data_IF_364746859032
#
_entry.id   IF_364746859032
#
_cell.length_a   1.000
_cell.length_b   1.000
_cell.length_c   1.000
_cell.angle_alpha   90.00
_cell.angle_beta   90.00
_cell.angle_gamma   90.00
#
_symmetry.space_group_name_H-M   'P 1'
#
loop_
_entity.id
_entity.type
_entity.pdbx_description
1 polymer ?
#
# COMPACT_ATOMS: atom_id res chain seq x y z
N UNK A 1 -31.17 -33.55 25.53
CA UNK A 1 -29.87 -33.94 24.09
C UNK A 1 -29.98 -32.52 24.41
N UNK A 2 -28.73 -31.73 25.42
CA UNK A 2 -28.66 -30.45 25.09
C UNK A 2 -27.48 -30.02 24.02
N UNK A 3 -28.24 -28.98 22.84
CA UNK A 3 -27.38 -28.65 22.03
C UNK A 3 -26.71 -27.40 22.71
N UNK A 4 -25.21 -27.47 22.79
CA UNK A 4 -24.89 -26.36 23.60
C UNK A 4 -24.29 -25.47 22.67
N UNK A 5 -25.06 -24.43 21.87
CA UNK A 5 -24.96 -23.62 21.11
C UNK A 5 -23.95 -22.17 21.68
N UNK A 6 -22.78 -22.60 21.76
CA UNK A 6 -21.18 -21.81 22.19
C UNK A 6 -21.59 -20.72 21.34
N UNK A 7 -22.23 -19.65 21.53
CA UNK A 7 -22.01 -17.79 21.56
C UNK A 7 -20.90 -17.57 20.78
N UNK A 8 -21.22 -17.53 19.32
CA UNK A 8 -20.46 -16.95 18.50
C UNK A 8 -20.25 -15.36 18.71
N UNK A 9 -20.40 -14.99 19.68
CA UNK A 9 -19.61 -13.53 20.13
C UNK A 9 -18.43 -13.10 19.38
N UNK A 10 -17.45 -13.65 19.79
CA UNK A 10 -15.70 -13.01 19.43
C UNK A 10 -15.83 -12.58 18.01
N UNK A 11 -16.54 -13.59 16.91
CA UNK A 11 -16.55 -13.29 15.57
C UNK A 11 -17.23 -11.90 15.17
N UNK A 12 -17.91 -11.00 15.95
CA UNK A 12 -18.70 -10.31 15.64
C UNK A 12 -18.01 -8.62 16.03
N UNK A 13 -17.02 -8.84 17.15
CA UNK A 13 -16.55 -7.58 18.06
C UNK A 13 -14.86 -7.71 16.77
N UNK A 14 -14.68 -8.61 16.40
CA UNK A 14 -13.46 -7.82 15.47
C UNK A 14 -13.82 -7.54 14.44
N UNK A 15 -15.19 -7.91 13.59
CA UNK A 15 -15.30 -6.78 12.73
C UNK A 15 -15.80 -5.21 12.57
N UNK A 16 -16.07 -4.80 13.79
CA UNK A 16 -16.15 -3.68 14.26
C UNK A 16 -14.72 -2.64 14.90
N UNK A 17 -13.89 -3.30 14.39
CA UNK A 17 -12.37 -2.47 15.31
C UNK A 17 -11.93 -1.73 14.11
N UNK A 18 -12.26 -0.38 14.68
CA UNK A 18 -11.67 1.02 13.62
C UNK A 18 -10.14 0.69 13.67
N UNK A 19 -9.77 0.62 11.95
CA UNK A 19 -8.38 0.02 11.64
C UNK A 19 -7.71 1.15 10.70
N UNK A 20 -6.58 1.42 10.75
CA UNK A 20 -5.58 2.53 9.68
C UNK A 20 -5.25 1.79 8.57
N UNK A 21 -5.84 1.96 7.53
CA UNK A 21 -5.47 1.52 5.87
C UNK A 21 -4.57 2.68 5.43
N UNK A 22 -3.35 2.72 4.99
CA UNK A 22 -2.83 3.60 3.59
C UNK A 22 -2.34 2.81 2.73
N UNK A 23 -3.45 3.51 1.92
CA UNK A 23 -3.43 3.23 0.07
C UNK A 23 -2.47 2.89 -0.16
N UNK A 24 -1.26 2.41 -1.32
CA UNK A 24 -0.22 3.03 -1.91
C UNK A 24 -0.71 2.36 -3.27
N UNK A 25 -0.56 2.97 -4.14
CA UNK A 25 -0.95 3.16 -5.45
C UNK A 25 0.03 2.73 -6.55
N UNK A 26 -0.19 2.21 -7.84
CA UNK A 26 0.86 1.55 -8.90
C UNK A 26 1.24 2.45 -9.47
N UNK A 27 2.67 2.45 -10.59
CA UNK A 27 3.57 3.06 -11.18
C UNK A 27 1.87 3.84 -12.45
N UNK A 28 2.57 5.13 -12.37
CA UNK A 28 1.76 6.10 -13.49
C UNK A 28 0.38 6.18 -13.11
N UNK A 29 -0.20 6.54 -11.27
CA UNK A 29 -1.47 6.11 -11.32
C UNK A 29 -1.13 7.45 -9.89
N UNK A 30 -2.29 7.81 -9.03
CA UNK A 30 -1.77 8.73 -7.68
C UNK A 30 -2.91 8.14 -6.56
N UNK A 31 -3.47 8.92 -5.29
CA UNK A 31 -4.08 8.68 -4.52
C UNK A 31 -5.23 8.02 -5.33
N UNK A 32 -5.99 8.98 -6.28
CA UNK A 32 -6.98 8.71 -7.32
C UNK A 32 -7.20 7.39 -7.88
N UNK A 33 -6.31 6.30 -7.38
CA UNK A 33 -6.80 5.27 -8.06
C UNK A 33 -7.40 4.31 -6.81
N UNK A 34 -7.64 4.90 -5.76
CA UNK A 34 -8.08 4.37 -4.47
C UNK A 34 -10.14 5.03 -4.49
N UNK A 35 -10.44 5.90 -5.46
CA UNK A 35 -11.58 6.49 -5.18
C UNK A 35 -12.79 6.25 -4.91
N UNK A 36 -12.98 4.42 -5.47
CA UNK A 36 -14.06 3.83 -4.98
C UNK A 36 -13.67 3.03 -3.66
N UNK A 37 -12.57 2.46 -3.23
CA UNK A 37 -12.47 1.83 -2.62
C UNK A 37 -12.26 2.75 -0.54
N UNK A 38 -11.36 4.14 -0.84
CA UNK A 38 -11.34 4.61 0.25
C UNK A 38 -12.63 4.66 0.77
N UNK A 39 -13.41 5.62 0.17
CA UNK A 39 -15.03 6.12 0.76
C UNK A 39 -15.60 4.60 1.49
N UNK A 40 -15.69 3.53 0.67
CA UNK A 40 -15.89 2.54 0.97
C UNK A 40 -15.57 1.86 2.55
N UNK A 41 -13.88 1.55 2.67
CA UNK A 41 -14.02 1.55 3.90
C UNK A 41 -14.16 2.25 4.93
N UNK A 42 -14.19 3.78 4.37
CA UNK A 42 -14.46 4.92 5.48
C UNK A 42 -16.24 4.83 6.37
N UNK A 43 -16.79 4.26 5.49
CA UNK A 43 -18.07 4.13 5.73
C UNK A 43 -18.07 2.80 6.90
N UNK A 44 -17.16 1.78 6.67
CA UNK A 44 -17.37 1.15 7.34
C UNK A 44 -16.22 1.04 8.90
N UNK A 45 -16.55 2.87 9.06
CA UNK A 45 -15.43 3.18 10.34
C UNK A 45 -14.06 2.99 9.89
N UNK A 46 -13.08 2.84 8.92
CA UNK A 46 -12.11 2.80 9.23
C UNK A 46 -11.60 4.40 8.99
N UNK A 47 -9.99 4.77 9.37
CA UNK A 47 -9.47 5.61 9.10
C UNK A 47 -8.29 4.98 7.90
N UNK A 48 -8.57 6.15 7.00
CA UNK A 48 -8.39 5.56 5.31
C UNK A 48 -7.73 6.88 4.67
N UNK A 49 -5.99 6.85 4.10
CA UNK A 49 -4.93 7.72 3.28
C UNK A 49 -4.97 6.84 1.95
N UNK A 50 -4.43 8.18 1.13
CA UNK A 50 -4.00 7.57 -0.46
C UNK A 50 -3.24 8.44 -0.74
N UNK A 51 -2.38 8.48 -0.24
CA UNK A 51 -1.05 9.42 -0.88
C UNK A 51 -0.45 9.14 -2.01
N UNK A 52 -0.33 10.43 -2.40
CA UNK A 52 0.49 9.75 -4.26
C UNK A 52 1.89 10.35 -3.75
N UNK A 53 2.42 9.50 -4.84
CA UNK A 53 4.02 9.19 -4.65
C UNK A 53 4.32 10.53 -5.48
N UNK A 54 5.75 10.99 -5.33
CA UNK A 54 6.61 12.10 -5.41
C UNK A 54 6.51 11.74 -7.05
N UNK A 55 6.06 12.50 -8.17
CA UNK A 55 5.90 12.65 -9.51
C UNK A 55 5.37 12.25 -10.03
N UNK A 56 4.34 11.47 -9.47
CA UNK A 56 2.93 10.52 -10.24
C UNK A 56 1.69 11.49 -9.72
N UNK A 57 1.19 10.79 -10.45
CA UNK A 57 -0.91 11.62 -10.30
C UNK A 57 -0.68 13.37 -10.51
N UNK A 58 -1.22 13.52 -9.53
CA UNK A 58 -1.31 15.00 -9.16
C UNK A 58 -0.29 16.19 -8.89
N UNK A 59 0.67 15.05 -8.03
CA UNK A 59 2.18 15.40 -7.99
C UNK A 59 3.50 15.81 -9.33
N UNK A 60 2.59 15.07 -10.51
CA UNK A 60 3.64 15.52 -11.75
C UNK A 60 4.53 16.14 -11.76
N UNK A 61 4.25 17.12 -11.07
CA UNK A 61 5.35 18.51 -11.44
C UNK A 61 6.37 18.12 -10.68
N UNK A 62 6.45 17.93 -9.35
CA UNK A 62 7.53 17.13 -8.82
C UNK A 62 8.65 16.35 -9.52
N UNK A 63 8.05 15.40 -10.94
CA UNK A 63 8.52 14.49 -11.32
C UNK A 63 10.15 14.97 -11.69
N UNK A 64 10.95 14.06 -11.80
CA UNK A 64 12.43 14.59 -12.07
C UNK A 64 13.39 13.55 -12.43
N UNK A 65 14.43 13.35 -12.66
CA UNK A 65 15.32 12.10 -12.76
C UNK A 65 15.75 12.28 -11.24
N UNK A 66 15.96 12.43 -10.44
CA UNK A 66 16.12 12.40 -8.26
C UNK A 66 14.98 11.50 -7.51
N UNK A 67 13.36 11.05 -8.63
CA UNK A 67 12.54 10.93 -7.83
C UNK A 67 12.89 9.13 -8.47
N UNK A 68 12.79 8.21 -7.23
CA UNK A 68 13.59 7.48 -6.79
C UNK A 68 12.92 6.15 -6.32
N UNK A 69 12.93 4.77 -6.14
CA UNK A 69 12.37 4.32 -5.06
C UNK A 69 12.33 4.55 -4.28
N UNK A 70 13.78 4.67 -3.39
CA UNK A 70 13.70 5.30 -2.21
C UNK A 70 13.38 6.90 -1.96
N UNK A 71 12.79 7.88 -2.77
CA UNK A 71 11.63 9.04 -2.94
C UNK A 71 10.70 8.61 -2.48
N UNK A 72 9.99 7.19 -3.12
CA UNK A 72 8.66 6.89 -2.99
C UNK A 72 8.33 6.17 -1.69
N UNK A 73 9.30 5.12 -1.20
CA UNK A 73 9.18 4.57 -0.04
C UNK A 73 9.57 6.13 0.88
N UNK A 74 10.60 6.80 0.86
CA UNK A 74 10.01 8.19 2.01
C UNK A 74 8.86 8.87 1.99
N UNK A 75 8.27 9.17 0.82
CA UNK A 75 6.94 9.68 0.93
C UNK A 75 5.97 8.50 1.94
N UNK A 76 6.09 7.62 1.96
CA UNK A 76 5.20 6.91 2.43
C UNK A 76 5.53 6.19 4.12
N UNK A 77 6.88 6.99 4.51
CA UNK A 77 7.11 6.34 5.60
C UNK A 77 6.75 8.02 6.68
N UNK A 78 7.60 9.03 6.02
CA UNK A 78 6.92 10.05 6.24
C UNK A 78 5.70 10.39 6.18
N UNK A 79 4.98 9.90 5.32
CA UNK A 79 3.03 10.23 5.71
C UNK A 79 3.01 9.47 6.62
N UNK A 80 3.22 7.71 6.98
CA UNK A 80 2.82 7.18 7.98
C UNK A 80 3.25 8.27 9.04
N UNK A 81 4.28 8.50 9.67
CA UNK A 81 5.41 9.01 10.76
C UNK A 81 4.66 10.39 10.97
N UNK A 82 4.17 11.39 10.09
CA UNK A 82 3.89 12.68 10.26
C UNK A 82 1.98 12.93 10.52
N UNK A 83 1.39 11.63 10.23
CA UNK A 83 0.56 11.33 10.81
C UNK A 83 -0.42 10.52 12.26
N UNK A 84 1.03 10.39 12.46
CA UNK A 84 1.59 9.55 13.82
C UNK A 84 0.97 8.18 13.82
N UNK A 85 0.22 7.73 13.08
CA UNK A 85 -0.10 6.26 12.19
C UNK A 85 0.82 4.69 13.08
N UNK A 86 -0.10 4.27 13.85
CA UNK A 86 0.40 3.27 14.29
C UNK A 86 -0.41 1.81 14.33
N UNK A 87 -0.24 0.72 13.89
CA UNK A 87 -0.89 -0.78 13.74
C UNK A 87 -1.53 -0.26 12.39
N UNK A 88 -0.82 0.36 11.25
CA UNK A 88 -1.15 0.47 9.87
C UNK A 88 -0.88 -1.15 9.37
N UNK A 89 -2.34 -1.09 8.82
CA UNK A 89 -2.29 -1.70 7.40
C UNK A 89 -1.84 -1.11 6.27
N UNK A 90 -1.17 -1.91 5.69
CA UNK A 90 -0.57 -1.14 4.31
C UNK A 90 -0.60 -2.00 3.55
N UNK A 91 -1.45 -1.09 2.43
CA UNK A 91 -2.10 -1.50 1.00
C UNK A 91 -1.69 -1.46 0.05
N UNK A 92 -1.14 -2.53 -1.03
CA UNK A 92 -0.41 -1.87 -1.76
C UNK A 92 -0.60 -2.17 -3.75
N UNK A 93 -0.54 -1.99 -4.47
CA UNK A 93 -1.32 -2.22 -5.72
C UNK A 93 0.03 -1.87 -7.01
N UNK A 94 0.46 -3.49 -7.62
CA UNK A 94 1.42 -3.24 -8.62
C UNK A 94 2.71 -2.67 -7.86
N UNK A 95 3.21 -2.02 -9.29
CA UNK A 95 4.43 -1.09 -8.19
C UNK A 95 4.36 -0.73 -7.21
N UNK A 96 3.31 -0.71 -6.28
CA UNK A 96 3.18 -0.18 -4.94
C UNK A 96 3.63 -0.94 -4.01
N UNK A 97 3.50 -2.52 -4.25
CA UNK A 97 4.35 -3.19 -3.49
C UNK A 97 6.02 -3.31 -3.43
N UNK A 98 6.52 -2.92 -4.25
CA UNK A 98 7.94 -2.61 -3.97
C UNK A 98 8.14 -1.50 -3.25
N UNK A 99 7.59 0.15 -3.02
CA UNK A 99 6.99 1.14 -2.11
C UNK A 99 6.91 0.64 -0.74
N UNK A 100 5.96 -0.28 -0.89
CA UNK A 100 5.49 -0.70 0.99
C UNK A 100 5.99 -1.90 0.98
N UNK A 101 6.75 -2.81 0.95
CA UNK A 101 8.39 -3.54 1.49
C UNK A 101 9.22 -2.54 1.97
N UNK A 102 9.70 -1.76 1.11
CA UNK A 102 10.39 -0.69 1.46
C UNK A 102 9.99 -0.14 3.26
N UNK A 103 8.97 0.35 2.82
CA UNK A 103 8.70 1.50 3.91
C UNK A 103 8.58 -0.15 5.06
N UNK A 104 7.95 -1.14 5.06
CA UNK A 104 7.68 -2.10 6.30
C UNK A 104 9.20 -2.44 6.43
N UNK A 105 10.82 -1.97 5.83
CA UNK A 105 11.37 -2.69 6.12
C UNK A 105 12.05 -1.28 7.09
N UNK A 106 11.90 0.15 6.87
CA UNK A 106 12.11 0.84 7.72
C UNK A 106 11.49 1.73 9.04
N UNK A 107 10.27 0.94 8.60
CA UNK A 107 9.46 1.43 9.97
C UNK A 107 8.21 0.25 10.20
N UNK A 108 9.24 -1.16 10.59
CA UNK A 108 8.43 -2.35 10.90
C UNK A 108 7.43 -2.30 12.27
N UNK A 109 7.67 -1.53 13.06
CA UNK A 109 7.33 -1.27 14.37
C UNK A 109 5.65 -0.67 14.08
N UNK A 110 5.68 0.38 12.86
CA UNK A 110 4.14 0.71 12.62
C UNK A 110 3.01 -0.27 11.66
N UNK A 111 3.42 -0.73 11.07
CA UNK A 111 3.03 -1.46 10.37
C UNK A 111 2.28 -3.03 11.31
N UNK A 112 0.98 -3.38 11.12
CA UNK A 112 0.54 -4.45 11.78
C UNK A 112 0.75 -5.67 10.46
N UNK A 113 0.09 -5.15 9.44
CA UNK A 113 -0.57 -5.87 7.91
C UNK A 113 -0.16 -5.22 6.60
N UNK A 114 0.69 -6.30 5.77
CA UNK A 114 0.79 -5.96 4.51
C UNK A 114 -0.50 -6.49 4.08
N UNK A 115 -0.98 -6.09 2.56
CA UNK A 115 -1.69 -6.57 1.84
C UNK A 115 -1.38 -6.05 0.46
N UNK A 116 -0.79 -7.36 -0.48
CA UNK A 116 -0.48 -6.75 -2.25
C UNK A 116 -1.56 -7.30 -2.15
N UNK A 117 -2.29 -6.34 -3.47
CA UNK A 117 -3.32 -6.35 -4.31
C UNK A 117 -2.80 -6.63 -5.90
N UNK A 118 -2.73 -7.65 -6.60
CA UNK A 118 -1.96 -7.45 -7.55
C UNK A 118 -1.06 -7.06 -7.40
N UNK A 119 0.61 -6.99 -7.03
CA UNK A 119 1.37 -6.11 -6.66
C UNK A 119 2.51 -6.93 -6.85
N UNK A 120 3.82 -6.12 -6.95
CA UNK A 120 4.88 -7.06 -7.14
C UNK A 120 5.42 -6.83 -5.50
N UNK A 121 6.02 -7.87 -5.20
CA UNK A 121 6.77 -8.29 -3.64
C UNK A 121 8.29 -8.57 -4.43
N UNK A 122 9.16 -7.76 -3.81
CA UNK A 122 10.33 -7.45 -4.20
C UNK A 122 11.22 -8.83 -3.67
N UNK A 123 12.40 -9.65 -4.33
CA UNK A 123 13.20 -9.89 -3.76
C UNK A 123 14.71 -9.02 -3.52
N UNK A 124 15.16 -9.41 -2.64
CA UNK A 124 16.37 -8.72 -1.96
C UNK A 124 17.48 -8.52 -3.28
N UNK A 125 17.90 -6.99 -3.57
CA UNK A 125 18.32 -6.39 -4.75
C UNK A 125 18.31 -7.13 -5.88
N UNK A 126 16.77 -7.22 -6.11
CA UNK A 126 16.07 -6.80 -7.80
C UNK A 126 15.50 -5.67 -7.76
N UNK A 127 15.46 -5.06 -8.88
CA UNK A 127 14.23 -3.91 -9.44
C UNK A 127 13.39 -4.57 -9.86
N UNK A 128 12.35 -3.46 -10.17
CA UNK A 128 10.77 -3.44 -10.49
C UNK A 128 10.88 -4.07 -11.99
N UNK A 129 12.15 -4.13 -12.62
CA UNK A 129 12.42 -4.56 -14.54
C UNK A 129 12.72 -5.90 -14.16
N UNK A 130 13.55 -6.49 -12.94
CA UNK A 130 13.72 -7.93 -12.61
C UNK A 130 12.43 -8.38 -12.57
N UNK A 131 11.52 -8.45 -11.71
CA UNK A 131 10.32 -8.94 -11.82
C UNK A 131 9.35 -8.80 -12.94
N UNK A 132 9.85 -8.78 -14.34
CA UNK A 132 9.21 -8.79 -15.52
C UNK A 132 9.50 -10.33 -16.06
N UNK A 133 9.05 -10.51 -16.77
CA UNK A 133 9.89 -12.03 -17.54
C UNK A 133 10.49 -11.69 -19.08
N UNK A 134 11.26 -12.07 -19.20
CA UNK A 134 12.04 -11.90 -20.33
C UNK A 134 11.32 -11.36 -21.86
N UNK A 135 9.99 -11.31 -21.92
CA UNK A 135 9.19 -11.11 -22.83
C UNK A 135 8.84 -9.84 -22.90
N UNK A 136 8.95 -9.75 -21.72
CA UNK A 136 8.07 -8.14 -20.69
C UNK A 136 9.23 -6.96 -20.93
N UNK A 137 10.10 -7.38 -21.14
CA UNK A 137 11.53 -6.71 -20.51
C UNK A 137 11.86 -5.92 -22.20
N UNK A 138 11.69 -7.00 -22.71
CA UNK A 138 11.79 -6.34 -24.43
C UNK A 138 10.41 -5.52 -24.80
N UNK A 139 9.63 -5.23 -24.53
CA UNK A 139 8.61 -4.43 -24.98
C UNK A 139 8.70 -3.04 -24.22
N UNK A 140 9.42 -2.77 -23.46
CA UNK A 140 9.95 -1.40 -22.51
C UNK A 140 11.43 -0.74 -23.04
N UNK A 141 12.15 -0.87 -23.94
CA UNK A 141 12.95 -0.27 -24.91
C UNK A 141 12.35 0.19 -25.95
N UNK A 142 11.17 0.35 -26.20
CA UNK A 142 10.04 1.02 -26.65
C UNK A 142 9.13 2.36 -26.46
N UNK A 143 9.45 2.69 -25.53
CA UNK A 143 9.25 4.29 -25.08
C UNK A 143 9.98 5.34 -24.70
#
# INVERSE_FOLDING_TARGET
MDINLKNNRGDRQSRNERRTFVLVHGGWCGGWLWRYVAPALRELGHVVTTPTLTGLGERRHLGNSTATLSTHIEDIVAHIEMEGFQDVFLVSQSYGGMVATGTLTRIPDRIRSMIYLDAFVPEDGKSLVDCFSPKDQDRKSVV
#
